data_IF_506666474833
#
_entry.id   IF_506666474833
#
_cell.length_a   1.000
_cell.length_b   1.000
_cell.length_c   1.000
_cell.angle_alpha   90.00
_cell.angle_beta   90.00
_cell.angle_gamma   90.00
#
_symmetry.space_group_name_H-M   'P 1'
#
loop_
_entity.id
_entity.type
_entity.pdbx_description
1 polymer ?
#
# COMPACT_ATOMS: atom_id res chain seq x y z
N UNK A 1 -0.21 -16.25 -13.08
CA UNK A 1 -0.37 -14.98 -12.66
C UNK A 1 -0.01 -14.38 -11.55
N UNK A 2 0.54 -13.50 -11.32
CA UNK A 2 0.74 -12.47 -10.39
C UNK A 2 -0.80 -11.94 -9.95
N UNK A 3 -1.13 -11.75 -8.73
CA UNK A 3 -2.42 -11.09 -8.17
C UNK A 3 -1.63 -9.46 -7.20
N UNK A 4 -2.02 -8.67 -8.57
CA UNK A 4 -1.81 -6.99 -8.17
C UNK A 4 -2.90 -6.36 -7.77
N UNK A 5 -2.83 -5.67 -6.95
CA UNK A 5 -3.66 -4.61 -6.52
C UNK A 5 -3.06 -2.97 -6.74
N UNK A 6 -4.09 -2.10 -5.88
CA UNK A 6 -3.94 -0.86 -5.91
C UNK A 6 -4.26 -0.43 -4.71
N UNK A 7 -3.16 0.44 -4.55
CA UNK A 7 -3.58 1.04 -3.12
C UNK A 7 -3.57 2.60 -3.22
N UNK A 8 -5.16 3.01 -2.73
CA UNK A 8 -4.84 4.37 -2.65
C UNK A 8 -4.96 4.76 -1.36
N UNK A 9 -3.99 6.09 -0.79
CA UNK A 9 -3.70 6.18 0.74
C UNK A 9 -4.65 7.56 0.69
N UNK A 10 -5.17 7.97 1.48
CA UNK A 10 -5.70 9.41 1.93
C UNK A 10 -4.96 10.30 3.43
N UNK A 11 -4.19 11.53 3.07
CA UNK A 11 -3.30 11.18 4.05
C UNK A 11 -4.18 12.48 4.74
N UNK A 12 -5.43 13.02 4.44
CA UNK A 12 -6.03 14.20 4.68
C UNK A 12 -7.21 13.51 4.80
N UNK A 13 -8.14 14.52 4.86
CA UNK A 13 -9.84 14.74 4.74
C UNK A 13 -9.91 14.16 3.10
N UNK A 14 -9.00 13.24 2.48
CA UNK A 14 -9.22 13.02 1.35
C UNK A 14 -8.77 13.78 0.09
N UNK A 15 -8.23 15.05 0.72
CA UNK A 15 -8.06 15.92 -0.73
C UNK A 15 -6.91 15.91 -1.37
N UNK A 16 -5.80 15.19 -0.48
CA UNK A 16 -4.35 14.15 -0.94
C UNK A 16 -4.27 13.11 -0.46
N UNK A 17 -3.94 12.58 -1.97
CA UNK A 17 -3.96 10.98 -2.33
C UNK A 17 -2.66 10.54 -2.75
N UNK A 18 -2.36 9.42 -2.26
CA UNK A 18 -1.09 8.43 -2.58
C UNK A 18 -1.38 7.48 -3.58
N UNK A 19 -1.46 6.93 -4.50
CA UNK A 19 -1.79 6.04 -5.32
C UNK A 19 -0.56 4.86 -5.42
N UNK A 20 -0.73 3.77 -5.10
CA UNK A 20 0.48 2.60 -5.47
C UNK A 20 -0.10 1.25 -6.05
N UNK A 21 0.63 0.92 -7.52
CA UNK A 21 0.34 0.28 -7.92
C UNK A 21 1.18 -1.12 -7.96
N UNK A 22 0.81 -2.28 -8.26
CA UNK A 22 1.63 -3.41 -8.05
C UNK A 22 1.88 -4.07 -7.04
N UNK A 23 0.56 -3.86 -6.15
CA UNK A 23 0.75 -4.03 -4.77
C UNK A 23 0.60 -5.33 -4.61
N UNK A 24 0.80 -6.22 -3.70
CA UNK A 24 1.37 -7.36 -3.40
C UNK A 24 0.43 -8.01 -2.01
N UNK A 25 1.01 -7.06 -1.23
CA UNK A 25 0.33 -7.12 0.31
C UNK A 25 -0.24 -5.75 0.88
N UNK A 26 -0.99 -5.50 1.74
CA UNK A 26 -1.16 -4.97 2.34
C UNK A 26 -1.35 -5.44 4.17
N UNK A 27 -0.68 -4.98 4.99
CA UNK A 27 -1.09 -5.67 6.76
C UNK A 27 -0.71 -4.48 7.47
N UNK A 28 -1.16 -4.89 8.66
CA UNK A 28 -0.66 -3.82 9.84
C UNK A 28 0.37 -4.71 10.68
N UNK A 29 1.75 -3.85 11.02
CA UNK A 29 2.28 -4.39 12.34
C UNK A 29 2.45 -3.70 13.15
N UNK A 30 3.48 -3.76 14.31
CA UNK A 30 3.81 -3.09 15.29
C UNK A 30 1.94 -2.52 15.90
N UNK A 31 1.49 -3.59 16.17
CA UNK A 31 0.07 -3.62 17.22
C UNK A 31 -0.65 -2.56 16.63
N UNK A 32 -1.02 -2.97 15.24
CA UNK A 32 -1.70 -2.03 14.14
C UNK A 32 -1.39 -0.45 14.32
N UNK A 33 -0.33 -0.19 14.49
CA UNK A 33 0.23 1.43 14.15
C UNK A 33 0.99 1.68 13.42
N UNK A 34 1.13 0.71 12.62
CA UNK A 34 2.09 1.08 11.11
C UNK A 34 1.21 0.07 9.72
N UNK A 35 0.89 0.60 8.64
CA UNK A 35 0.69 0.05 8.15
C UNK A 35 1.66 0.06 6.94
N UNK A 36 2.04 -1.81 6.08
CA UNK A 36 3.12 -2.09 5.56
C UNK A 36 2.45 -2.61 4.42
N UNK A 37 3.04 -1.59 3.31
CA UNK A 37 2.57 -1.92 1.87
C UNK A 37 3.73 -2.61 1.13
N UNK A 38 3.27 -3.98 0.49
CA UNK A 38 4.31 -4.27 -0.09
C UNK A 38 4.31 -4.63 -1.65
N UNK A 39 5.27 -4.13 -2.51
CA UNK A 39 4.82 -4.30 -4.22
C UNK A 39 5.89 -5.06 -4.23
N UNK A 40 5.33 -5.07 -5.71
CA UNK A 40 6.27 -6.24 -6.56
C UNK A 40 7.29 -5.07 -7.15
N UNK A 41 8.81 -5.14 -7.23
CA UNK A 41 9.80 -4.68 -8.24
C UNK A 41 8.97 -4.41 -9.76
N UNK A 42 9.28 -3.68 -10.34
CA UNK A 42 8.86 -3.40 -11.41
C UNK A 42 9.93 -4.08 -12.10
N UNK A 43 11.63 -4.25 -11.90
CA UNK A 43 12.34 -4.68 -13.25
C UNK A 43 12.36 -6.37 -13.02
N UNK A 44 12.16 -6.68 -11.82
CA UNK A 44 12.33 -8.35 -12.01
C UNK A 44 11.01 -9.03 -11.95
N UNK A 45 9.98 -8.01 -10.74
CA UNK A 45 8.72 -8.96 -10.44
C UNK A 45 8.98 -9.87 -9.51
N UNK A 46 9.79 -10.01 -9.02
CA UNK A 46 10.14 -10.76 -7.35
C UNK A 46 10.93 -10.39 -6.49
N UNK A 47 11.56 -8.75 -6.59
CA UNK A 47 11.96 -8.29 -4.86
C UNK A 47 10.63 -7.71 -4.55
N UNK A 48 10.68 -7.06 -3.46
CA UNK A 48 9.97 -6.63 -2.72
C UNK A 48 10.09 -5.50 -2.58
N UNK A 49 9.29 -4.47 -2.68
CA UNK A 49 9.71 -3.12 -1.71
C UNK A 49 8.42 -2.68 -0.48
N UNK A 50 9.20 -2.46 0.41
CA UNK A 50 8.39 -2.43 1.48
C UNK A 50 8.24 -0.87 1.37
N UNK A 51 7.15 -0.18 1.92
CA UNK A 51 6.26 1.31 2.32
C UNK A 51 5.83 0.91 3.71
N UNK A 52 5.95 1.99 4.50
CA UNK A 52 5.80 1.66 6.15
C UNK A 52 4.77 3.39 6.09
N UNK A 53 3.64 3.31 6.78
CA UNK A 53 2.86 4.42 6.80
C UNK A 53 2.10 4.52 8.56
N UNK A 54 2.81 4.80 8.86
CA UNK A 54 2.60 5.34 10.42
C UNK A 54 1.11 5.64 10.71
N UNK A 55 0.09 5.21 11.37
CA UNK A 55 -1.45 5.48 11.33
C UNK A 55 -1.35 7.00 11.72
N UNK A 56 -1.01 7.98 12.04
CA UNK A 56 -0.98 8.78 12.83
C UNK A 56 -0.89 9.88 10.95
N UNK A 57 -0.25 9.40 9.95
CA UNK A 57 -0.07 10.16 8.76
C UNK A 57 -0.96 9.92 7.82
N UNK A 58 -2.17 9.28 8.24
CA UNK A 58 -3.21 8.59 7.23
C UNK A 58 -4.42 8.74 7.96
N UNK A 59 -5.30 9.54 7.41
CA UNK A 59 -6.58 9.32 7.47
C UNK A 59 -7.23 7.33 7.05
N UNK A 60 -7.00 7.02 6.07
CA UNK A 60 -8.05 5.87 5.12
C UNK A 60 -7.11 5.39 4.33
N UNK A 61 -7.40 4.30 3.85
CA UNK A 61 -6.36 3.63 2.39
C UNK A 61 -7.92 2.68 1.94
N UNK A 62 -7.69 2.68 0.80
CA UNK A 62 -8.55 1.91 -0.60
C UNK A 62 -7.50 0.80 -0.85
N UNK A 63 -8.03 -0.26 -0.88
CA UNK A 63 -7.01 -1.21 -1.19
C UNK A 63 -8.23 -2.60 -2.62
N UNK A 64 -8.30 -2.27 -3.17
CA UNK A 64 -8.84 -2.77 -4.87
C UNK A 64 -8.03 -4.05 -5.73
N UNK A 65 -8.81 -4.44 -6.31
CA UNK A 65 -7.89 -5.12 -6.80
C UNK A 65 -7.93 -4.93 -8.27
N UNK A 66 -6.57 -5.06 -8.96
CA UNK A 66 -6.64 -4.59 -10.63
C UNK A 66 -6.81 -5.33 -11.40
N UNK A 67 -7.30 -5.42 -11.90
CA UNK A 67 -8.17 -6.34 -13.11
C UNK A 67 -7.41 -6.44 -14.39
#
# INVERSE_FOLDING_TARGET
>A
MRSERILTIYRDDSTVQVVYTRVKAVFWTAGNTVLVVSRYNAEDGNAHHYIHWPRERFCWFKDQPHD
#
